data_IF_239836408637
#
_entry.id   IF_239836408637
#
_cell.length_a   1.000
_cell.length_b   1.000
_cell.length_c   1.000
_cell.angle_alpha   90.00
_cell.angle_beta   90.00
_cell.angle_gamma   90.00
#
_symmetry.space_group_name_H-M   'P 1'
#
loop_
_entity.id
_entity.type
_entity.pdbx_description
1 polymer ?
#
# COMPACT_ATOMS: atom_id res chain seq x y z
N UNK A 1 10.01 -8.93 -16.01
CA UNK A 1 9.71 -7.70 -16.56
C UNK A 1 8.16 -6.96 -15.68
N UNK A 2 8.01 -5.77 -14.76
CA UNK A 2 7.41 -5.58 -14.22
C UNK A 2 5.80 -4.12 -14.95
N UNK A 3 5.21 -3.99 -14.20
CA UNK A 3 3.92 -3.13 -14.66
C UNK A 3 3.98 -1.63 -14.25
N UNK A 4 5.06 -1.59 -14.05
CA UNK A 4 5.44 0.67 -13.96
C UNK A 4 4.74 0.96 -14.83
N UNK A 5 4.40 1.56 -14.27
CA UNK A 5 3.73 3.20 -15.46
C UNK A 5 4.61 4.32 -15.84
N UNK A 6 4.60 4.82 -16.62
CA UNK A 6 5.22 6.19 -17.19
C UNK A 6 5.11 7.39 -16.64
N UNK A 7 5.89 8.57 -16.65
CA UNK A 7 5.50 9.82 -16.30
C UNK A 7 4.52 10.64 -16.65
N UNK A 8 4.49 9.87 -18.16
CA UNK A 8 3.51 10.24 -19.59
C UNK A 8 1.66 9.86 -18.67
N UNK A 9 2.10 8.86 -18.35
CA UNK A 9 0.09 8.42 -17.96
C UNK A 9 0.31 8.64 -16.39
N UNK A 10 1.08 9.37 -15.28
CA UNK A 10 1.04 9.53 -14.08
C UNK A 10 0.71 10.72 -14.32
N UNK A 11 1.61 11.78 -15.01
CA UNK A 11 1.06 13.40 -15.04
C UNK A 11 -0.08 13.65 -15.88
N UNK A 12 -0.84 12.83 -16.80
CA UNK A 12 -1.92 13.03 -17.71
C UNK A 12 -3.23 12.76 -16.51
N UNK A 13 -3.02 11.82 -15.81
CA UNK A 13 -4.15 11.42 -14.98
C UNK A 13 -4.35 11.94 -13.91
N UNK A 14 -3.00 12.92 -12.96
CA UNK A 14 -3.42 13.87 -12.40
C UNK A 14 -3.64 15.12 -12.57
N UNK A 15 -3.38 15.43 -14.02
CA UNK A 15 -4.17 16.75 -13.83
C UNK A 15 -6.02 16.59 -14.96
N UNK A 16 -6.02 15.78 -15.00
CA UNK A 16 -7.73 15.25 -15.11
C UNK A 16 -7.83 15.01 -13.89
N UNK A 17 -7.84 14.59 -12.94
CA UNK A 17 -8.51 14.70 -12.00
C UNK A 17 -8.77 16.05 -11.03
N UNK A 18 -7.72 16.53 -11.68
CA UNK A 18 -7.37 18.21 -10.85
C UNK A 18 -8.48 19.23 -11.39
N UNK A 19 -8.84 19.11 -12.82
CA UNK A 19 -9.88 19.41 -13.28
C UNK A 19 -11.06 19.35 -13.44
N UNK A 20 -11.16 17.92 -13.40
CA UNK A 20 -12.84 17.10 -13.93
C UNK A 20 -13.12 16.22 -12.75
N UNK A 21 -12.60 16.10 -11.37
CA UNK A 21 -13.17 15.55 -10.45
C UNK A 21 -14.18 15.28 -10.49
N UNK A 22 -15.87 15.77 -10.67
CA UNK A 22 -16.85 15.79 -10.03
C UNK A 22 -17.36 14.98 -11.35
N UNK A 23 -16.88 14.83 -12.61
CA UNK A 23 -17.52 13.35 -13.46
C UNK A 23 -16.53 12.40 -13.30
N UNK A 24 -15.65 12.44 -12.87
CA UNK A 24 -15.04 10.74 -12.66
C UNK A 24 -15.60 10.05 -11.70
N UNK A 25 -15.38 8.86 -11.96
CA UNK A 25 -15.76 7.17 -11.02
C UNK A 25 -14.89 6.83 -11.03
N UNK A 26 -15.23 5.80 -9.43
CA UNK A 26 -14.70 4.69 -9.68
C UNK A 26 -14.70 3.22 -10.61
N UNK A 27 -15.41 3.78 -11.55
CA UNK A 27 -15.27 2.17 -13.31
C UNK A 27 -14.64 2.60 -13.41
N UNK A 28 -14.05 2.06 -14.08
CA UNK A 28 -12.72 2.25 -15.36
C UNK A 28 -13.73 1.98 -17.02
N UNK A 29 -14.98 1.14 -16.67
CA UNK A 29 -15.65 1.80 -18.41
C UNK A 29 -15.90 2.88 -18.36
N UNK A 30 -16.73 3.54 -17.56
CA UNK A 30 -17.49 4.93 -17.42
C UNK A 30 -15.70 5.96 -17.27
N UNK A 31 -14.83 6.24 -17.07
CA UNK A 31 -13.77 7.27 -16.77
C UNK A 31 -12.77 6.54 -18.68
N UNK A 32 -12.98 5.68 -18.80
CA UNK A 32 -12.72 5.56 -19.74
C UNK A 32 -13.52 6.37 -21.41
N UNK A 33 -14.54 6.20 -21.36
CA UNK A 33 -15.65 7.29 -22.02
C UNK A 33 -15.15 8.72 -21.77
N UNK A 34 -15.18 9.00 -20.22
CA UNK A 34 -14.83 10.47 -19.98
C UNK A 34 -13.21 10.79 -20.85
N UNK A 35 -12.65 9.90 -20.40
CA UNK A 35 -11.15 10.44 -21.11
C UNK A 35 -11.19 10.55 -22.58
N UNK A 36 -11.95 9.97 -23.13
CA UNK A 36 -12.17 10.18 -24.68
C UNK A 36 -13.01 11.70 -25.10
N UNK A 37 -13.88 11.83 -24.19
CA UNK A 37 -14.75 13.49 -24.35
C UNK A 37 -13.07 14.50 -23.86
N UNK A 38 -12.83 14.31 -22.91
CA UNK A 38 -11.81 15.40 -22.35
C UNK A 38 -10.90 15.68 -22.94
N UNK A 39 -10.13 14.26 -23.47
CA UNK A 39 -8.46 14.75 -24.22
C UNK A 39 -8.29 13.79 -25.34
N UNK A 40 -7.57 14.39 -26.35
CA UNK A 40 -7.40 13.72 -27.42
C UNK A 40 -6.27 13.06 -26.90
N UNK A 41 -6.71 11.65 -27.35
CA UNK A 41 -5.43 10.51 -26.97
C UNK A 41 -5.24 9.82 -28.38
N UNK A 42 -4.14 10.00 -28.68
CA UNK A 42 -4.14 9.45 -29.63
C UNK A 42 -3.49 7.80 -30.18
N UNK A 43 -3.47 6.96 -29.04
CA UNK A 43 -3.54 5.46 -29.09
C UNK A 43 -4.56 4.72 -28.13
N UNK A 44 -5.62 3.67 -28.18
CA UNK A 44 -6.09 3.25 -27.36
C UNK A 44 -5.14 2.35 -26.15
N UNK A 45 -4.60 2.15 -26.12
CA UNK A 45 -3.28 1.66 -25.03
C UNK A 45 -3.06 2.66 -23.85
N UNK A 46 -2.79 3.67 -24.22
CA UNK A 46 -2.13 5.20 -23.75
C UNK A 46 -3.55 5.53 -22.49
N UNK A 47 -4.90 5.77 -23.50
CA UNK A 47 -5.87 5.81 -23.01
C UNK A 47 -6.40 4.91 -21.56
N UNK A 48 -6.61 3.24 -22.41
CA UNK A 48 -6.50 2.80 -20.89
C UNK A 48 -5.63 2.71 -19.76
N UNK A 49 -4.19 2.93 -20.29
CA UNK A 49 -3.07 3.16 -18.95
C UNK A 49 -3.95 4.12 -18.04
N UNK A 50 -4.29 5.35 -18.53
CA UNK A 50 -4.91 6.62 -18.05
C UNK A 50 -5.82 6.39 -17.21
N UNK A 51 -6.79 5.51 -18.23
CA UNK A 51 -7.81 5.83 -16.98
C UNK A 51 -8.01 4.62 -16.05
N UNK A 52 -6.71 3.72 -16.41
CA UNK A 52 -6.66 2.79 -15.34
C UNK A 52 -6.18 3.34 -14.30
N UNK A 53 -5.19 3.84 -14.44
CA UNK A 53 -4.59 4.87 -13.74
C UNK A 53 -5.21 5.92 -12.71
N UNK A 54 -6.26 6.40 -12.97
CA UNK A 54 -7.20 7.72 -12.41
C UNK A 54 -8.05 6.90 -11.66
N UNK A 55 -8.64 5.65 -11.96
CA UNK A 55 -9.18 4.96 -11.00
C UNK A 55 -8.45 4.60 -9.85
N UNK A 56 -7.17 3.80 -10.05
CA UNK A 56 -6.01 3.66 -8.99
C UNK A 56 -6.09 4.68 -7.70
N UNK A 57 -6.17 5.87 -8.43
CA UNK A 57 -5.90 7.21 -7.81
C UNK A 57 -7.27 7.33 -6.94
N UNK A 58 -8.09 7.54 -7.85
CA UNK A 58 -9.96 7.48 -6.99
C UNK A 58 -10.14 6.68 -5.74
N UNK A 59 -9.92 5.45 -5.79
CA UNK A 59 -9.87 4.41 -5.16
C UNK A 59 -8.63 5.01 -3.71
N UNK A 60 -8.00 5.62 -4.11
CA UNK A 60 -6.63 6.14 -2.83
C UNK A 60 -8.00 7.53 -2.31
N UNK A 61 -7.67 8.27 -3.28
CA UNK A 61 -8.45 9.47 -2.41
C UNK A 61 -9.61 9.17 -1.23
N UNK A 62 -10.41 7.92 -1.73
CA UNK A 62 -11.55 7.73 -0.44
C UNK A 62 -10.98 7.03 0.65
N UNK A 63 -9.64 6.90 0.70
CA UNK A 63 -9.34 6.18 1.92
C UNK A 63 -8.13 7.29 2.66
N UNK A 64 -7.69 8.36 1.69
CA UNK A 64 -7.40 9.71 2.56
C UNK A 64 -6.50 10.33 1.31
N UNK A 65 -5.96 11.72 1.77
CA UNK A 65 -5.56 12.37 1.15
C UNK A 65 -4.30 11.93 0.13
N UNK A 66 -4.34 12.13 -1.16
CA UNK A 66 -3.21 11.54 -1.94
C UNK A 66 -2.31 12.76 -2.09
N UNK A 67 -0.31 12.33 -1.98
CA UNK A 67 0.23 13.70 -2.72
C UNK A 67 0.21 13.98 -3.99
N UNK A 68 0.18 15.35 -3.60
CA UNK A 68 1.22 15.71 -5.21
C UNK A 68 -0.84 15.70 -6.09
N UNK A 69 -1.63 15.58 -5.19
CA UNK A 69 -3.21 16.22 -6.03
C UNK A 69 -4.21 16.78 -5.45
N UNK A 70 -4.36 18.36 -6.30
CA UNK A 70 -5.41 18.77 -5.22
C UNK A 70 -6.84 18.92 -6.11
N UNK A 71 -7.78 19.00 -5.54
CA UNK A 71 -8.99 19.14 -5.89
C UNK A 71 -9.60 20.54 -5.49
N UNK A 72 -10.60 21.50 -5.91
CA UNK A 72 -11.19 22.71 -5.33
C UNK A 72 -12.11 22.05 -4.08
N UNK A 73 -12.64 20.93 -4.25
CA UNK A 73 -13.07 20.59 -2.51
C UNK A 73 -12.15 20.33 -1.80
N UNK A 74 -11.17 19.97 -1.92
CA UNK A 74 -10.10 19.62 -0.77
C UNK A 74 -9.57 21.25 -0.63
N UNK A 75 -9.31 22.01 -1.55
CA UNK A 75 -8.83 23.37 -1.36
C UNK A 75 -9.87 23.89 0.35
N UNK A 76 -10.95 24.18 -0.73
CA UNK A 76 -11.98 24.89 0.33
C UNK A 76 -11.95 24.06 1.41
N UNK A 77 -12.60 23.12 1.92
CA UNK A 77 -11.91 22.03 3.08
C UNK A 77 -10.97 22.37 3.73
N UNK A 78 -9.92 22.46 3.50
CA UNK A 78 -8.60 23.29 3.96
C UNK A 78 -8.72 24.84 4.31
N UNK A 79 -8.72 25.47 3.36
CA UNK A 79 -9.11 26.73 3.39
C UNK A 79 -10.02 26.77 5.35
N UNK A 80 -11.13 26.12 4.84
CA UNK A 80 -12.45 26.44 6.02
C UNK A 80 -11.42 25.76 7.69
N UNK A 81 -10.66 25.10 7.46
CA UNK A 81 -9.47 24.52 9.05
C UNK A 81 -8.79 25.08 8.87
N UNK A 82 -8.27 25.67 8.40
CA UNK A 82 -7.13 26.77 8.73
C UNK A 82 -7.27 28.17 9.08
N UNK A 83 -8.74 28.24 8.80
CA UNK A 83 -9.22 29.55 9.08
C UNK A 83 -10.53 29.40 10.30
N UNK A 84 -10.11 28.17 10.53
CA UNK A 84 -10.90 27.93 12.13
C UNK A 84 -10.02 28.56 13.30
N UNK A 85 -10.63 29.36 13.87
CA UNK A 85 -10.18 30.19 14.97
C UNK A 85 -11.01 29.48 16.11
N UNK A 86 -10.19 29.20 17.37
CA UNK A 86 -11.23 28.62 18.04
C UNK A 86 -12.19 29.88 19.18
N UNK A 87 -13.20 29.45 19.94
CA UNK A 87 -13.76 31.06 20.90
C UNK A 87 -12.91 31.44 22.13
N UNK A 88 -12.10 30.55 21.99
CA UNK A 88 -10.98 30.56 23.28
C UNK A 88 -9.73 30.26 22.43
N UNK A 89 -9.04 31.29 22.99
CA UNK A 89 -6.98 31.37 22.85
C UNK A 89 -6.83 30.61 23.90
N UNK A 90 -6.15 29.43 23.69
CA UNK A 90 -5.40 28.46 24.72
C UNK A 90 -4.25 29.45 25.53
N UNK A 91 -3.52 30.94 24.60
CA UNK A 91 -3.21 31.48 25.45
C UNK A 91 -3.22 32.26 26.29
N UNK A 92 -4.84 32.59 26.13
CA UNK A 92 -5.84 33.77 26.99
C UNK A 92 -6.00 32.41 28.34
N UNK A 93 -5.09 32.56 29.25
CA UNK A 93 -4.78 31.71 30.68
C UNK A 93 -5.08 33.10 31.63
N UNK A 94 -6.01 32.97 32.59
CA UNK A 94 -5.91 33.81 33.56
C UNK A 94 -4.45 34.08 34.54
N UNK A 95 -4.32 32.57 34.79
CA UNK A 95 -2.76 32.71 35.44
C UNK A 95 -1.51 31.85 34.73
N UNK A 96 -0.49 32.89 34.31
CA UNK A 96 1.19 31.84 33.46
C UNK A 96 1.89 31.85 34.78
N UNK A 97 2.60 30.71 34.73
CA UNK A 97 3.28 30.05 35.95
C UNK A 97 5.10 30.32 35.18
N UNK A 98 5.84 31.20 35.71
CA UNK A 98 7.29 31.46 35.15
C UNK A 98 8.33 30.92 36.08
N UNK A 99 9.12 30.74 35.84
CA UNK A 99 10.38 30.71 36.37
C UNK A 99 11.18 31.81 36.75
N UNK A 100 11.83 31.79 38.00
CA UNK A 100 12.71 32.81 38.72
C UNK A 100 13.29 34.33 37.53
N UNK A 101 14.14 32.98 36.72
CA UNK A 101 15.03 34.01 35.81
C UNK A 101 14.72 34.33 35.04
N UNK A 102 13.54 34.33 34.40
CA UNK A 102 12.00 34.95 33.24
C UNK A 102 11.73 35.90 33.87
N UNK A 103 11.15 36.13 35.00
CA UNK A 103 11.06 37.07 35.96
C UNK A 103 11.92 38.61 35.55
N UNK A 104 13.28 37.75 35.75
CA UNK A 104 14.31 38.86 35.93
C UNK A 104 14.73 39.68 34.65
N UNK A 105 14.47 38.26 33.20
CA UNK A 105 14.01 38.64 32.23
C UNK A 105 13.18 39.90 31.77
N UNK A 106 12.41 39.75 32.17
CA UNK A 106 11.02 40.56 31.90
C UNK A 106 11.15 42.02 32.83
N UNK A 107 11.37 42.13 33.65
CA UNK A 107 12.14 43.26 34.34
C UNK A 107 13.20 43.88 33.91
N UNK A 108 14.27 43.51 33.00
CA UNK A 108 14.83 43.97 32.04
C UNK A 108 14.71 44.72 30.55
N UNK A 109 13.35 43.75 30.39
CA UNK A 109 13.01 44.56 28.66
C UNK A 109 12.00 45.52 29.17
N UNK A 110 11.70 46.08 30.85
CA UNK A 110 10.31 46.50 31.06
C UNK A 110 9.31 46.43 31.37
N UNK A 111 8.84 45.08 30.83
CA UNK A 111 7.62 44.47 31.27
C UNK A 111 7.45 44.08 32.68
N UNK A 112 6.90 45.48 33.72
CA UNK A 112 6.84 44.44 34.80
C UNK A 112 5.40 44.30 35.50
N UNK A 113 4.17 44.88 34.30
CA UNK A 113 3.00 44.10 35.23
C UNK A 113 1.84 44.08 34.12
N UNK A 114 2.49 42.75 34.13
CA UNK A 114 1.47 42.03 33.21
C UNK A 114 0.80 40.89 34.29
N UNK A 115 -0.67 40.90 34.66
CA UNK A 115 -1.65 40.71 35.27
C UNK A 115 -1.39 38.78 34.99
N UNK A 116 -1.59 37.99 35.94
CA UNK A 116 -1.81 37.27 35.77
C UNK A 116 -0.38 35.88 35.98
N UNK A 117 0.58 36.89 36.43
CA UNK A 117 2.57 35.94 36.06
C UNK A 117 1.99 35.22 38.35
N UNK A 118 2.52 34.25 38.05
CA UNK A 118 2.57 33.52 39.28
C UNK A 118 4.33 33.07 39.29
N UNK A 119 5.15 32.68 40.28
CA UNK A 119 6.16 32.14 40.09
C UNK A 119 6.22 31.02 40.76
N UNK A 120 6.48 30.17 39.86
CA UNK A 120 6.73 28.50 40.66
C UNK A 120 8.84 28.27 41.23
N UNK A 121 8.56 27.99 42.26
CA UNK A 121 9.70 27.14 42.72
C UNK A 121 10.25 26.65 41.33
N UNK A 122 11.37 26.49 41.59
CA UNK A 122 12.82 25.83 40.53
C UNK A 122 12.21 24.29 40.98
N UNK A 123 11.93 23.43 40.37
CA UNK A 123 11.75 22.08 40.67
C UNK A 123 13.32 21.57 40.22
N UNK A 124 13.72 21.31 41.37
CA UNK A 124 14.98 19.91 41.71
C UNK A 124 14.97 19.15 40.97
N UNK A 125 15.45 18.73 39.93
CA UNK A 125 15.25 17.21 39.12
C UNK A 125 16.34 16.20 40.07
N UNK A 126 15.86 15.75 40.90
CA UNK A 126 16.44 14.95 41.55
C UNK A 126 17.41 13.88 40.64
N UNK A 127 18.45 14.14 40.32
CA UNK A 127 18.71 13.08 39.09
C UNK A 127 18.56 11.86 39.14
N UNK A 128 17.75 10.97 38.34
CA UNK A 128 18.10 9.53 38.00
C UNK A 128 17.27 9.47 36.70
N UNK A 129 18.42 9.62 35.41
CA UNK A 129 17.56 9.31 33.93
C UNK A 129 18.97 9.59 33.61
N UNK A 130 20.00 8.10 32.96
CA UNK A 130 20.76 8.10 32.20
C UNK A 130 20.07 8.75 30.88
N UNK A 131 21.04 9.98 30.46
CA UNK A 131 20.94 10.29 29.22
C UNK A 131 21.62 9.80 28.31
N UNK A 132 20.84 8.85 27.85
CA UNK A 132 21.44 7.80 26.92
C UNK A 132 21.71 9.00 25.64
N UNK A 133 23.28 8.92 25.37
CA UNK A 133 23.42 9.55 24.23
C UNK A 133 22.82 9.00 22.82
N UNK A 134 22.03 9.50 22.28
CA UNK A 134 20.88 9.75 21.16
C UNK A 134 22.06 9.15 19.95
N UNK A 135 22.61 8.39 19.93
CA UNK A 135 23.81 7.93 18.98
C UNK A 135 22.81 8.30 17.22
N UNK A 136 23.07 9.20 16.92
CA UNK A 136 22.53 9.36 15.38
C UNK A 136 23.05 8.53 14.28
N UNK A 137 23.76 7.56 14.62
CA UNK A 137 24.20 6.55 13.11
C UNK A 137 23.34 5.02 13.64
N UNK A 138 22.74 4.87 13.19
CA UNK A 138 22.07 3.31 12.83
C UNK A 138 20.60 3.64 13.81
N UNK A 139 19.73 3.58 12.89
CA UNK A 139 18.57 2.56 13.24
C UNK A 139 17.77 2.69 11.67
N UNK A 140 17.97 1.19 11.13
CA UNK A 140 16.67 0.66 10.46
C UNK A 140 15.72 0.35 11.10
N UNK A 141 14.96 0.43 10.88
CA UNK A 141 13.68 0.84 11.17
C UNK A 141 13.30 -1.15 11.54
N UNK A 142 12.33 -1.47 12.65
CA UNK A 142 12.52 -2.90 13.08
C UNK A 142 11.06 -3.38 11.77
N UNK A 143 12.16 -4.77 11.15
CA UNK A 143 11.55 -5.83 10.37
C UNK A 143 10.27 -6.18 11.26
N UNK A 144 9.36 -5.86 10.47
CA UNK A 144 7.71 -6.56 10.85
C UNK A 144 7.74 -8.16 11.15
N UNK A 145 7.37 -8.54 12.01
CA UNK A 145 7.33 -10.07 12.53
C UNK A 145 6.16 -10.91 11.04
N UNK A 146 7.07 -10.81 10.48
CA UNK A 146 6.76 -11.73 8.98
C UNK A 146 7.78 -12.88 8.82
N UNK A 147 8.88 -12.75 9.34
CA UNK A 147 10.04 -13.85 8.85
C UNK A 147 10.04 -14.80 9.70
N UNK A 148 9.41 -15.04 10.99
CA UNK A 148 9.42 -16.56 11.52
C UNK A 148 8.20 -17.82 10.98
N UNK A 149 7.55 -17.54 9.92
CA UNK A 149 6.65 -18.32 9.59
C UNK A 149 6.65 -18.70 8.19
N UNK A 150 7.83 -18.25 7.66
CA UNK A 150 8.82 -18.90 6.12
C UNK A 150 9.96 -20.12 6.28
N UNK A 151 10.13 -20.04 7.88
CA UNK A 151 11.55 -21.03 7.75
C UNK A 151 10.45 -22.65 7.95
N UNK A 152 8.73 -22.73 8.24
CA UNK A 152 8.53 -23.93 8.30
C UNK A 152 7.88 -24.23 6.54
N UNK A 153 7.54 -23.55 6.24
CA UNK A 153 7.15 -23.83 4.94
C UNK A 153 8.11 -24.32 3.75
N UNK A 154 9.30 -23.85 3.96
CA UNK A 154 10.50 -24.75 3.41
C UNK A 154 10.60 -26.13 3.48
N UNK A 155 10.74 -27.00 5.19
CA UNK A 155 10.49 -28.09 5.80
C UNK A 155 9.77 -28.81 4.87
N UNK A 156 8.40 -28.35 4.82
CA UNK A 156 7.91 -29.45 3.65
C UNK A 156 7.81 -29.90 2.51
N UNK A 157 8.10 -28.57 1.91
CA UNK A 157 8.65 -28.72 0.28
C UNK A 157 10.07 -29.26 0.36
N UNK A 158 11.04 -29.88 1.31
CA UNK A 158 11.93 -30.32 0.40
C UNK A 158 11.88 -31.83 1.33
N UNK A 159 10.67 -32.06 2.67
CA UNK A 159 10.63 -33.26 2.91
C UNK A 159 10.00 -33.92 1.47
N UNK A 160 9.10 -33.56 0.83
CA UNK A 160 8.16 -34.01 -0.27
C UNK A 160 9.33 -34.60 -1.70
N UNK A 161 10.42 -33.43 -2.02
CA UNK A 161 11.28 -34.14 -2.99
C UNK A 161 12.54 -35.32 -2.24
N UNK A 162 12.32 -35.59 -0.96
CA UNK A 162 12.73 -36.79 -0.73
C UNK A 162 12.23 -38.09 -0.52
N UNK A 163 11.22 -38.45 -0.49
CA UNK A 163 10.36 -39.68 -0.60
C UNK A 163 10.27 -40.36 -2.42
N UNK A 164 10.40 -39.17 -3.11
CA UNK A 164 10.27 -39.44 -4.70
C UNK A 164 11.72 -39.52 -5.13
N UNK A 165 12.76 -39.96 -4.82
CA UNK A 165 14.35 -39.65 -5.34
C UNK A 165 15.38 -40.78 -4.77
N UNK A 166 14.66 -41.71 -4.44
CA UNK A 166 15.89 -43.31 -4.84
C UNK A 166 15.16 -44.59 -5.08
N UNK A 167 15.58 -45.02 -6.25
CA UNK A 167 15.52 -46.22 -6.56
C UNK A 167 16.14 -46.23 -8.00
N UNK A 168 16.65 -45.97 -9.20
CA UNK A 168 17.25 -46.94 -9.76
C UNK A 168 18.33 -47.99 -9.41
N UNK A 169 18.41 -49.52 -9.60
CA UNK A 169 18.24 -49.96 -10.78
C UNK A 169 18.27 -51.52 -10.88
N UNK A 170 17.87 -52.42 -11.76
CA UNK A 170 18.45 -53.53 -11.63
C UNK A 170 18.75 -54.08 -13.02
N UNK A 171 19.93 -54.65 -13.09
CA UNK A 171 20.39 -55.29 -14.60
C UNK A 171 20.03 -56.68 -14.43
N UNK A 172 19.54 -57.11 -15.44
CA UNK A 172 19.78 -58.90 -15.91
C UNK A 172 19.63 -60.06 -15.18
N UNK A 173 18.99 -60.99 -15.05
CA UNK A 173 19.21 -62.57 -14.91
C UNK A 173 18.23 -63.26 -14.69
N UNK A 174 17.47 -64.30 -15.31
CA UNK A 174 17.16 -65.18 -15.56
C UNK A 174 15.99 -65.67 -14.35
N UNK A 175 15.11 -66.73 -15.71
CA UNK A 175 14.24 -67.45 -15.32
C UNK A 175 13.11 -68.22 -14.30
N UNK A 176 12.26 -69.09 -14.41
CA UNK A 176 11.76 -70.32 -14.09
C UNK A 176 10.01 -68.96 -13.74
N UNK A 177 8.67 -69.40 -13.75
CA UNK A 177 8.29 -70.43 -14.01
C UNK A 177 6.69 -69.83 -14.65
N UNK A 178 6.28 -70.61 -15.58
CA UNK A 178 4.76 -70.75 -16.02
C UNK A 178 3.42 -71.05 -15.31
N UNK A 179 2.46 -70.98 -15.77
CA UNK A 179 1.06 -70.73 -17.09
C UNK A 179 0.04 -69.97 -16.69
N UNK A 180 -0.85 -69.61 -17.41
CA UNK A 180 -1.80 -69.83 -19.16
C UNK A 180 -2.80 -70.57 -18.23
N UNK A 181 -3.73 -69.84 -19.31
CA UNK A 181 -5.31 -70.64 -19.39
C UNK A 181 -5.70 -69.35 -20.43
N UNK A 182 -6.65 -70.06 -21.44
CA UNK A 182 -7.39 -69.81 -22.50
C UNK A 182 -8.63 -68.41 -22.25
N UNK A 183 -8.00 -67.62 -23.44
CA UNK A 183 -9.20 -66.83 -24.38
C UNK A 183 -10.56 -67.80 -25.27
N UNK A 184 -11.42 -67.42 -25.47
CA UNK A 184 -11.57 -68.32 -26.76
C UNK A 184 -12.57 -67.28 -27.46
N UNK A 185 -12.32 -67.19 -28.59
CA UNK A 185 -12.97 -66.50 -30.25
C UNK A 185 -14.01 -66.01 -30.53
N UNK A 186 -14.21 -65.03 -30.94
CA UNK A 186 -15.61 -65.36 -31.94
C UNK A 186 -15.52 -63.58 -32.22
N UNK A 187 -15.04 -63.44 -33.86
CA UNK A 187 -15.56 -63.23 -35.18
C UNK A 187 -16.38 -61.55 -35.46
N UNK A 188 -15.78 -61.44 -36.55
CA UNK A 188 -16.73 -60.20 -37.50
C UNK A 188 -16.90 -58.77 -37.04
N UNK A 189 -16.93 -57.89 -37.62
CA UNK A 189 -17.66 -57.58 -38.41
C UNK A 189 -17.33 -56.05 -38.81
N UNK A 190 -17.13 -55.42 -40.29
CA UNK A 190 -16.50 -54.26 -40.60
C UNK A 190 -17.86 -53.36 -40.68
N UNK A 191 -17.86 -52.01 -40.61
CA UNK A 191 -17.90 -51.14 -40.94
C UNK A 191 -18.19 -49.65 -39.96
N UNK A 192 -17.88 -48.55 -41.00
CA UNK A 192 -17.80 -47.22 -40.33
C UNK A 192 -19.03 -47.02 -40.62
N UNK A 193 -19.48 -45.84 -39.99
CA UNK A 193 -20.68 -45.04 -40.19
C UNK A 193 -20.62 -43.54 -39.94
N UNK A 194 -20.66 -42.55 -40.68
CA UNK A 194 -22.14 -41.45 -40.84
C UNK A 194 -20.88 -39.88 -40.52
N UNK A 195 -20.90 -39.34 -41.83
CA UNK A 195 -20.98 -38.13 -42.04
C UNK A 195 -22.28 -37.42 -41.02
N UNK A 196 -22.13 -35.82 -40.67
CA UNK A 196 -23.25 -35.54 -40.32
C UNK A 196 -23.74 -34.43 -41.53
N UNK A 197 -24.48 -34.41 -41.87
CA UNK A 197 -25.12 -32.90 -42.46
C UNK A 197 -26.22 -32.28 -41.84
N UNK A 198 -26.00 -30.62 -42.41
CA UNK A 198 -26.91 -29.75 -42.38
C UNK A 198 -27.52 -28.68 -40.79
N UNK A 199 -27.06 -27.55 -41.01
CA UNK A 199 -28.19 -26.79 -40.73
C UNK A 199 -27.35 -24.98 -41.13
#
# INVERSE_FOLDING_TARGET
MGRVRTKTVKRASVVLIEKYYPKLTNDFQVNKRICDEVAIIPSKRLRNKIAGYTTHLMRRIQRGPVRGISFKLQEEERERKDNYVPEFSALDVDNIEIDPDTKDMLKSLNIEDFKGITVSAPILQSGTGKVERRDFRRHNGPQTSQHKNNREKLSYQTAVRRQVGRFIRPDVNNSSEVPGISVPVLTELVAPLNQCPVG
#
